data_IF_580242298984
#
_entry.id   IF_580242298984
#
_cell.length_a   1.000
_cell.length_b   1.000
_cell.length_c   1.000
_cell.angle_alpha   90.00
_cell.angle_beta   90.00
_cell.angle_gamma   90.00
#
_symmetry.space_group_name_H-M   'P 1'
#
loop_
_entity.id
_entity.type
_entity.pdbx_description
1 polymer ?
#
# COMPACT_ATOMS: atom_id res chain seq x y z
N UNK A 1 -22.21 13.39 -12.00
CA UNK A 1 -22.00 14.21 -10.64
C UNK A 1 -22.62 13.00 -10.12
N UNK A 2 -21.92 12.11 -8.77
CA UNK A 2 -22.14 11.34 -8.07
C UNK A 2 -23.30 11.52 -6.66
N UNK A 3 -24.37 11.10 -6.87
CA UNK A 3 -25.38 11.31 -5.68
C UNK A 3 -25.03 10.74 -4.52
N UNK A 4 -25.60 10.97 -3.10
CA UNK A 4 -25.85 9.61 -2.31
C UNK A 4 -27.66 9.77 -1.49
N UNK A 5 -28.09 9.02 -1.59
CA UNK A 5 -29.63 8.77 -0.76
C UNK A 5 -29.65 8.41 0.42
N UNK A 6 -30.55 8.96 1.56
CA UNK A 6 -29.79 8.10 2.63
C UNK A 6 -31.71 8.28 3.21
N UNK A 7 -31.52 6.98 4.58
CA UNK A 7 -32.62 6.47 5.04
C UNK A 7 -33.58 7.83 5.92
N UNK A 8 -34.89 8.13 5.68
CA UNK A 8 -35.07 9.60 6.30
C UNK A 8 -35.17 9.28 7.72
N UNK A 9 -35.55 8.23 8.16
CA UNK A 9 -35.77 7.62 9.76
C UNK A 9 -34.18 7.62 10.21
N UNK A 10 -33.41 7.04 10.06
CA UNK A 10 -32.35 6.99 10.20
C UNK A 10 -30.78 7.48 10.29
N UNK A 11 -30.93 8.63 8.88
CA UNK A 11 -29.68 9.41 8.39
C UNK A 11 -28.80 8.58 7.71
N UNK A 12 -29.04 6.90 7.57
CA UNK A 12 -28.02 6.22 7.18
C UNK A 12 -27.68 5.79 5.68
N UNK A 13 -26.95 6.16 5.02
CA UNK A 13 -27.24 5.96 3.69
C UNK A 13 -26.75 4.22 2.87
N UNK A 14 -28.12 4.82 2.42
CA UNK A 14 -28.83 3.52 1.56
C UNK A 14 -28.42 3.49 0.12
N UNK A 15 -27.66 4.45 -0.87
CA UNK A 15 -27.53 4.65 -2.20
C UNK A 15 -27.02 5.21 -2.52
N UNK A 16 -25.38 4.85 -3.65
CA UNK A 16 -24.31 5.58 -3.88
C UNK A 16 -24.75 5.93 -5.14
N UNK A 17 -25.47 6.67 -5.95
CA UNK A 17 -25.42 6.71 -7.39
C UNK A 17 -24.12 7.41 -8.06
N UNK A 18 -23.41 6.73 -9.09
CA UNK A 18 -22.60 7.36 -9.49
C UNK A 18 -22.92 8.38 -11.18
N UNK A 19 -22.01 9.34 -11.33
CA UNK A 19 -22.38 10.03 -12.69
C UNK A 19 -22.52 9.11 -14.01
N UNK A 20 -22.18 8.09 -14.30
CA UNK A 20 -23.04 7.06 -15.33
C UNK A 20 -24.38 6.11 -15.03
N UNK A 21 -24.81 6.90 -13.78
CA UNK A 21 -26.04 5.79 -13.18
C UNK A 21 -25.90 4.59 -12.49
N UNK A 22 -24.78 3.98 -12.62
CA UNK A 22 -24.12 2.79 -11.95
C UNK A 22 -24.87 3.24 -10.13
N UNK A 23 -24.96 2.11 -9.41
CA UNK A 23 -25.04 2.71 -8.14
C UNK A 23 -24.61 1.47 -7.12
N UNK A 24 -24.68 1.66 -6.00
CA UNK A 24 -24.48 0.85 -4.84
C UNK A 24 -25.30 1.24 -3.71
N UNK A 25 -25.90 -0.41 -3.07
CA UNK A 25 -27.05 0.02 -2.81
C UNK A 25 -26.28 -0.66 -1.27
N UNK A 26 -27.03 -0.03 0.34
CA UNK A 26 -26.35 -0.21 1.50
C UNK A 26 -27.83 -0.94 2.31
N UNK A 27 -27.69 -2.06 2.79
CA UNK A 27 -29.03 -2.37 3.87
C UNK A 27 -27.98 -2.34 5.25
N UNK A 28 -28.68 -2.16 6.33
CA UNK A 28 -28.47 -2.24 8.08
C UNK A 28 -29.14 -2.79 8.20
N UNK A 29 -28.40 -3.99 9.74
CA UNK A 29 -29.08 -4.24 10.42
C UNK A 29 -30.27 -3.50 12.04
N UNK A 30 -30.25 -3.93 12.63
CA UNK A 30 -31.46 -3.13 14.04
C UNK A 30 -30.07 -2.32 15.14
N UNK A 31 -29.07 -2.62 14.88
CA UNK A 31 -27.88 -2.17 15.67
C UNK A 31 -27.23 -1.05 14.88
N UNK A 32 -27.84 -0.80 13.54
CA UNK A 32 -27.51 0.51 12.43
C UNK A 32 -26.01 -0.16 11.98
N UNK A 33 -25.41 -1.54 12.07
CA UNK A 33 -24.62 -2.11 11.69
C UNK A 33 -24.45 -2.53 10.17
N UNK A 34 -23.87 -2.07 8.80
CA UNK A 34 -24.13 -2.30 7.73
C UNK A 34 -23.96 -4.09 7.39
N UNK A 35 -25.46 -4.53 7.14
CA UNK A 35 -25.87 -5.62 6.95
C UNK A 35 -25.65 -6.10 5.54
N UNK A 36 -25.85 -5.67 4.48
CA UNK A 36 -25.46 -5.90 3.35
C UNK A 36 -24.87 -4.19 2.16
N UNK A 37 -24.16 -4.69 1.27
CA UNK A 37 -23.76 -4.17 0.14
C UNK A 37 -24.09 -4.98 -0.83
N UNK A 38 -24.42 -4.24 -1.89
CA UNK A 38 -24.55 -4.70 -3.55
C UNK A 38 -24.26 -3.69 -4.32
N UNK A 39 -23.01 -4.24 -4.85
CA UNK A 39 -22.51 -2.92 -5.61
C UNK A 39 -22.85 -3.36 -7.36
N UNK A 40 -22.17 -2.27 -8.17
CA UNK A 40 -22.59 -2.03 -9.26
C UNK A 40 -22.88 -3.16 -10.38
N UNK A 41 -21.94 -4.18 -9.51
CA UNK A 41 -21.78 -5.36 -10.63
C UNK A 41 -23.09 -6.67 -9.98
N UNK A 42 -24.42 -6.13 -9.26
CA UNK A 42 -24.89 -6.37 -8.39
C UNK A 42 -24.53 -7.77 -7.63
N UNK A 43 -22.86 -7.75 -7.33
CA UNK A 43 -22.76 -8.53 -6.28
C UNK A 43 -22.93 -8.00 -4.71
N UNK A 44 -23.58 -9.16 -3.64
CA UNK A 44 -24.16 -8.49 -2.44
C UNK A 44 -22.96 -9.15 -1.61
N UNK A 45 -22.61 -8.37 -0.78
CA UNK A 45 -21.32 -8.58 0.49
C UNK A 45 -22.42 -8.47 1.79
N UNK A 46 -22.60 -9.50 2.12
CA UNK A 46 -23.01 -9.75 3.35
C UNK A 46 -21.87 -9.85 4.53
N UNK A 47 -22.21 -8.99 6.22
CA UNK A 47 -21.41 -8.89 6.88
C UNK A 47 -22.83 -9.93 8.00
N UNK A 48 -22.44 -10.59 9.14
CA UNK A 48 -22.65 -11.59 9.84
C UNK A 48 -22.48 -10.89 10.82
N UNK A 49 -23.31 -10.48 12.41
CA UNK A 49 -22.33 -9.99 13.19
C UNK A 49 -22.96 -11.04 14.68
N UNK A 50 -22.76 -11.01 15.81
CA UNK A 50 -22.91 -11.22 17.12
C UNK A 50 -23.85 -9.92 17.52
N UNK A 51 -24.81 -9.87 17.84
CA UNK A 51 -25.57 -8.90 18.08
C UNK A 51 -25.36 -8.22 19.83
N UNK A 52 -25.10 -9.40 20.43
CA UNK A 52 -25.09 -8.83 21.72
C UNK A 52 -23.53 -8.09 22.03
N UNK A 53 -22.83 -8.50 21.07
CA UNK A 53 -21.06 -7.76 21.53
C UNK A 53 -21.14 -6.70 20.52
N UNK A 54 -21.71 -6.44 18.90
CA UNK A 54 -21.85 -5.79 18.23
C UNK A 54 -20.40 -5.93 17.42
N UNK A 55 -19.99 -7.26 17.68
CA UNK A 55 -18.50 -7.64 16.81
C UNK A 55 -19.04 -8.58 14.91
N UNK A 56 -18.12 -7.89 14.48
CA UNK A 56 -18.48 -8.51 13.11
C UNK A 56 -18.01 -10.41 12.81
N UNK A 57 -19.10 -11.24 12.62
CA UNK A 57 -18.39 -12.78 12.89
C UNK A 57 -18.65 -13.88 11.44
N UNK A 58 -19.07 -12.78 10.34
CA UNK A 58 -18.45 -13.29 9.22
C UNK A 58 -18.91 -11.68 7.99
N UNK A 59 -18.41 -12.36 6.69
CA UNK A 59 -18.24 -11.69 5.64
C UNK A 59 -18.90 -12.93 4.49
N UNK A 60 -19.22 -12.63 3.81
CA UNK A 60 -19.92 -13.92 2.58
C UNK A 60 -20.52 -12.94 1.45
N UNK A 61 -20.31 -13.45 0.06
CA UNK A 61 -20.59 -12.75 -1.13
C UNK A 61 -20.96 -13.65 -1.96
N UNK A 62 -22.04 -13.04 -2.72
CA UNK A 62 -22.63 -13.66 -3.51
C UNK A 62 -22.41 -14.62 -4.66
N UNK A 63 -21.07 -13.89 -5.47
CA UNK A 63 -20.33 -14.82 -6.16
C UNK A 63 -19.61 -15.33 -5.65
N UNK A 64 -18.19 -16.14 -6.33
CA UNK A 64 -17.66 -17.44 -6.06
C UNK A 64 -16.15 -16.41 -5.18
N UNK A 65 -16.44 -15.47 -4.46
CA UNK A 65 -15.02 -14.54 -3.79
C UNK A 65 -15.58 -15.99 -2.73
N UNK A 66 -14.46 -15.88 -2.58
CA UNK A 66 -14.08 -16.68 -0.62
C UNK A 66 -14.61 -15.92 0.20
N UNK A 67 -15.54 -16.35 1.40
CA UNK A 67 -16.21 -15.84 3.10
C UNK A 67 -14.82 -15.65 3.55
N UNK A 68 -15.31 -14.99 4.84
CA UNK A 68 -14.52 -14.76 5.79
C UNK A 68 -15.07 -14.97 7.48
N UNK A 69 -14.67 -15.77 7.77
CA UNK A 69 -14.77 -15.94 9.41
C UNK A 69 -13.94 -15.60 10.66
N UNK A 70 -14.93 -14.84 11.40
CA UNK A 70 -14.19 -14.56 12.64
C UNK A 70 -14.55 -15.13 13.74
N UNK A 71 -13.75 -15.29 14.72
CA UNK A 71 -14.12 -16.01 16.43
C UNK A 71 -13.34 -14.70 17.54
N UNK A 72 -13.84 -14.42 18.31
CA UNK A 72 -13.30 -13.26 19.28
C UNK A 72 -13.43 -14.01 20.70
N UNK A 73 -12.50 -13.67 21.35
CA UNK A 73 -12.22 -13.70 22.94
C UNK A 73 -13.18 -13.32 23.81
N UNK A 74 -13.67 -13.79 25.11
CA UNK A 74 -14.99 -13.39 25.95
C UNK A 74 -14.24 -10.81 26.06
N UNK A 75 -13.11 -10.79 25.82
CA UNK A 75 -12.64 -9.37 26.12
C UNK A 75 -13.36 -8.74 24.30
N UNK A 76 -13.60 -9.22 23.58
CA UNK A 76 -14.01 -9.12 21.83
C UNK A 76 -12.36 -9.05 21.27
N UNK A 77 -11.31 -8.92 21.61
CA UNK A 77 -10.38 -9.50 20.77
C UNK A 77 -10.49 -10.72 19.86
N UNK A 78 -9.62 -10.60 18.59
CA UNK A 78 -10.26 -11.24 17.77
C UNK A 78 -8.88 -12.77 17.35
N UNK A 79 -9.22 -13.92 18.01
CA UNK A 79 -8.60 -14.50 18.39
C UNK A 79 -8.24 -15.92 16.73
N UNK A 80 -9.46 -16.21 16.46
CA UNK A 80 -9.35 -16.87 14.67
C UNK A 80 -9.69 -15.98 13.76
N UNK A 81 -9.30 -16.35 12.59
CA UNK A 81 -10.14 -16.12 11.61
C UNK A 81 -9.88 -17.00 10.71
N UNK A 82 -10.69 -17.39 9.27
CA UNK A 82 -10.88 -18.21 8.30
C UNK A 82 -11.44 -17.81 6.90
N UNK A 83 -10.40 -17.61 6.40
CA UNK A 83 -10.35 -17.04 4.84
C UNK A 83 -9.72 -17.99 3.90
N UNK A 84 -9.45 -17.97 2.61
CA UNK A 84 -9.12 -18.32 1.63
C UNK A 84 -7.17 -18.98 1.64
N UNK A 85 -6.81 -17.89 2.61
CA UNK A 85 -5.33 -18.18 3.03
C UNK A 85 -5.44 -19.57 3.97
N UNK A 86 -6.61 -19.65 4.48
CA UNK A 86 -6.66 -20.39 5.80
C UNK A 86 -7.02 -20.25 6.76
N UNK A 87 -6.49 -20.74 7.94
CA UNK A 87 -7.00 -20.35 9.16
C UNK A 87 -5.65 -19.74 10.51
N UNK A 88 -5.90 -18.74 10.42
CA UNK A 88 -4.91 -18.07 11.63
C UNK A 88 -5.56 -17.73 12.93
N UNK A 89 -4.67 -17.83 13.45
CA UNK A 89 -4.95 -18.06 15.13
C UNK A 89 -4.37 -17.08 15.85
N UNK A 90 -5.00 -16.07 16.83
CA UNK A 90 -3.88 -14.86 16.75
C UNK A 90 -4.32 -15.68 19.14
N UNK A 91 -3.58 -15.25 19.62
CA UNK A 91 -2.93 -15.15 21.08
C UNK A 91 -2.86 -13.45 21.66
N UNK A 92 -3.38 -13.55 22.89
CA UNK A 92 -3.06 -12.32 23.57
C UNK A 92 -2.44 -12.76 24.96
N UNK A 93 -1.16 -11.89 25.53
CA UNK A 93 -0.64 -11.53 26.15
C UNK A 93 -1.46 -11.28 27.86
N UNK A 94 -1.07 -11.43 29.14
CA UNK A 94 -1.70 -10.80 29.91
C UNK A 94 -2.14 -9.46 30.00
N UNK A 95 -1.65 -8.75 29.59
CA UNK A 95 -1.46 -7.09 29.36
C UNK A 95 -2.79 -7.15 27.84
N UNK A 96 -3.35 -7.92 26.94
CA UNK A 96 -3.97 -7.72 25.87
C UNK A 96 -3.34 -7.37 24.52
N UNK A 97 -1.75 -7.46 24.97
CA UNK A 97 -1.24 -6.93 23.46
C UNK A 97 -0.80 -8.41 22.88
N UNK A 98 -1.33 -8.41 21.54
CA UNK A 98 -0.95 -9.61 20.37
C UNK A 98 0.38 -10.82 20.52
N UNK A 99 0.68 -11.97 20.92
CA UNK A 99 1.34 -12.81 22.15
C UNK A 99 1.83 -13.86 20.70
N UNK A 100 0.93 -14.45 19.80
CA UNK A 100 1.14 -15.09 19.07
C UNK A 100 0.23 -14.89 17.23
N UNK A 101 0.65 -14.95 16.13
CA UNK A 101 -0.09 -14.71 15.14
C UNK A 101 0.17 -16.07 14.63
N UNK A 102 -0.65 -16.95 14.56
CA UNK A 102 -0.06 -18.33 13.81
C UNK A 102 -1.34 -18.80 12.56
N UNK A 103 -0.62 -19.24 11.30
CA UNK A 103 -1.37 -19.33 9.85
C UNK A 103 -0.65 -20.82 9.25
N UNK A 104 -1.33 -22.01 9.11
CA UNK A 104 -1.20 -22.95 8.43
C UNK A 104 -1.54 -22.55 6.65
N UNK A 105 -0.40 -22.92 6.30
CA UNK A 105 -0.26 -22.39 4.49
C UNK A 105 0.57 -23.73 4.23
N UNK A 106 -0.48 -23.99 2.47
CA UNK A 106 0.24 -25.28 1.58
C UNK A 106 0.52 -26.71 2.59
N UNK A 107 0.22 -27.07 4.40
CA UNK A 107 0.43 -27.94 5.39
C UNK A 107 1.11 -27.03 5.94
N UNK A 108 2.32 -26.53 5.87
CA UNK A 108 3.54 -25.77 7.14
C UNK A 108 2.90 -24.66 7.66
N UNK A 109 2.73 -25.11 9.02
CA UNK A 109 2.71 -24.22 10.09
C UNK A 109 3.38 -22.95 11.00
N UNK A 110 3.40 -21.59 10.62
CA UNK A 110 4.21 -20.76 10.76
C UNK A 110 3.37 -20.15 11.68
N UNK A 111 4.15 -19.22 12.45
CA UNK A 111 3.87 -18.78 13.84
C UNK A 111 4.62 -17.32 13.72
N UNK A 112 3.99 -16.54 14.08
CA UNK A 112 4.87 -14.96 14.50
C UNK A 112 4.61 -14.69 15.70
N UNK A 113 5.26 -15.00 16.64
CA UNK A 113 5.62 -14.75 17.91
C UNK A 113 6.52 -12.90 18.07
N UNK A 114 5.17 -12.35 18.94
CA UNK A 114 6.15 -10.90 19.08
C UNK A 114 6.03 -10.56 20.93
N UNK A 115 7.24 -10.05 21.24
CA UNK A 115 8.00 -9.61 22.05
C UNK A 115 7.70 -7.97 22.41
N UNK A 116 7.74 -8.21 23.47
CA UNK A 116 7.84 -6.67 24.49
C UNK A 116 8.34 -6.33 25.34
N UNK A 117 8.76 -4.83 25.67
CA UNK A 117 9.57 -4.24 26.64
C UNK A 117 9.17 -4.07 27.90
N UNK A 118 9.61 -3.66 28.59
CA UNK A 118 8.84 -3.57 30.65
C UNK A 118 7.92 -2.49 29.82
N UNK A 119 7.82 -1.01 28.88
CA UNK A 119 6.89 -0.67 28.99
C UNK A 119 5.72 -0.67 27.64
N UNK A 120 6.12 -2.26 26.95
CA UNK A 120 4.84 -3.04 26.07
C UNK A 120 5.52 -1.90 24.58
N UNK A 121 6.13 -1.77 24.94
CA UNK A 121 6.62 -1.79 23.06
C UNK A 121 7.45 -2.91 22.16
N UNK A 122 6.91 -2.88 21.17
CA UNK A 122 7.61 -4.02 20.87
C UNK A 122 9.37 -4.05 20.75
N UNK A 123 9.89 -5.11 21.53
CA UNK A 123 10.91 -5.57 21.20
C UNK A 123 12.15 -6.69 19.86
N UNK A 124 10.70 -6.40 19.42
CA UNK A 124 10.78 -7.65 17.84
C UNK A 124 10.28 -8.65 17.92
N UNK A 125 10.43 -9.77 17.01
CA UNK A 125 9.55 -10.58 16.85
C UNK A 125 10.31 -11.71 16.23
N UNK A 126 10.09 -13.28 16.29
CA UNK A 126 10.18 -14.02 16.30
C UNK A 126 9.42 -15.19 15.11
N UNK A 127 9.82 -15.26 13.76
CA UNK A 127 9.14 -15.79 12.64
C UNK A 127 9.30 -17.36 12.88
N UNK A 128 8.59 -18.36 12.75
CA UNK A 128 8.97 -19.50 13.40
C UNK A 128 8.23 -20.61 12.08
N UNK A 129 8.68 -21.50 11.85
CA UNK A 129 7.88 -22.67 11.31
C UNK A 129 8.10 -24.26 12.00
N UNK A 130 6.96 -24.19 12.28
CA UNK A 130 7.05 -25.46 13.65
C UNK A 130 8.10 -24.68 14.48
N UNK A 131 9.11 -25.60 15.22
CA UNK A 131 9.93 -25.20 15.80
C UNK A 131 11.34 -24.65 15.73
N UNK A 132 11.28 -24.54 14.23
CA UNK A 132 12.80 -23.82 13.76
C UNK A 132 12.32 -22.45 13.53
N UNK A 133 13.29 -21.50 13.83
CA UNK A 133 13.49 -20.38 13.60
C UNK A 133 13.77 -19.90 12.21
N UNK A 134 13.06 -19.52 11.27
CA UNK A 134 13.23 -18.80 10.01
C UNK A 134 14.06 -17.82 9.99
N UNK A 135 13.39 -16.94 11.19
CA UNK A 135 13.72 -15.14 11.07
C UNK A 135 13.27 -14.80 12.64
N UNK A 136 14.67 -14.02 13.21
CA UNK A 136 14.45 -13.24 14.24
C UNK A 136 14.74 -11.66 14.02
N UNK A 137 13.99 -10.86 14.62
CA UNK A 137 14.39 -9.15 14.71
C UNK A 137 14.18 -8.77 15.96
N UNK A 138 14.95 -7.90 16.64
CA UNK A 138 15.47 -7.10 17.80
C UNK A 138 14.92 -5.78 17.52
N UNK A 139 14.61 -5.16 18.00
CA UNK A 139 14.41 -3.84 18.76
C UNK A 139 15.00 -3.47 19.96
N UNK A 140 15.88 -2.13 19.97
CA UNK A 140 16.12 -1.15 21.10
C UNK A 140 15.66 -0.09 20.97
N UNK A 141 15.32 0.65 22.23
CA UNK A 141 15.18 1.97 22.44
C UNK A 141 15.70 2.97 23.10
N UNK A 142 15.74 4.15 22.64
CA UNK A 142 16.62 5.35 23.64
C UNK A 142 15.75 5.22 24.94
N UNK A 143 16.09 5.92 25.85
CA UNK A 143 15.27 6.38 27.18
C UNK A 143 13.83 7.29 26.93
N UNK A 144 13.94 8.24 25.93
CA UNK A 144 12.92 9.03 25.50
C UNK A 144 12.46 8.11 24.81
N UNK A 145 12.56 6.89 24.20
CA UNK A 145 11.54 6.24 23.58
C UNK A 145 11.53 6.27 22.25
N UNK A 146 12.95 6.75 21.86
CA UNK A 146 13.35 6.53 19.96
C UNK A 146 13.63 5.21 20.06
N UNK A 147 13.36 4.98 18.78
CA UNK A 147 14.02 3.28 18.18
C UNK A 147 15.79 3.59 18.27
N UNK A 148 16.50 3.41 18.76
CA UNK A 148 17.85 3.32 19.08
C UNK A 148 18.63 2.04 17.65
N UNK A 149 18.29 0.88 17.74
CA UNK A 149 18.73 0.03 16.94
C UNK A 149 17.50 -0.77 16.33
N UNK A 150 17.88 -1.81 15.23
CA UNK A 150 16.74 -2.93 14.87
C UNK A 150 17.81 -4.02 14.48
N UNK A 151 18.08 -4.75 15.11
CA UNK A 151 18.93 -6.51 14.82
C UNK A 151 18.02 -7.30 13.92
N UNK A 152 18.46 -8.06 12.72
CA UNK A 152 18.22 -9.56 12.06
C UNK A 152 19.22 -9.82 12.37
N UNK A 153 18.43 -11.37 12.55
CA UNK A 153 19.44 -12.57 12.91
C UNK A 153 19.77 -13.39 11.22
N UNK A 154 21.35 -13.39 10.83
CA UNK A 154 20.99 -13.69 9.43
C UNK A 154 22.70 -14.96 9.81
N UNK A 155 23.09 -15.99 9.23
CA UNK A 155 23.71 -16.97 9.53
C UNK A 155 24.01 -17.21 10.79
N UNK A 156 23.33 -16.91 11.94
CA UNK A 156 23.52 -17.14 13.50
C UNK A 156 23.98 -16.09 13.81
N UNK A 157 24.45 -14.94 13.38
CA UNK A 157 25.25 -13.54 13.85
C UNK A 157 24.07 -12.49 13.92
N UNK A 158 24.04 -11.09 14.51
CA UNK A 158 22.75 -10.25 14.68
C UNK A 158 23.70 -9.62 13.69
N UNK A 159 22.89 -8.78 12.88
CA UNK A 159 22.78 -7.84 11.51
C UNK A 159 22.58 -6.60 12.35
N UNK A 160 22.98 -5.51 13.06
CA UNK A 160 22.68 -4.70 14.12
C UNK A 160 22.59 -3.47 12.94
N UNK A 161 21.34 -2.52 12.88
CA UNK A 161 20.87 -1.42 11.78
C UNK A 161 20.59 0.02 13.29
N UNK A 162 21.50 0.52 13.67
CA UNK A 162 21.87 1.88 14.76
C UNK A 162 21.51 3.10 14.04
N UNK A 163 20.12 3.89 14.85
CA UNK A 163 19.70 4.74 14.31
C UNK A 163 20.09 6.09 15.77
N UNK A 164 20.40 7.55 14.90
CA UNK A 164 20.32 7.92 15.53
C UNK A 164 19.52 9.64 15.29
N UNK A 165 19.50 10.39 16.15
CA UNK A 165 18.55 11.66 15.50
C UNK A 165 19.17 13.19 15.95
N UNK A 166 18.79 14.21 15.12
CA UNK A 166 19.06 15.24 15.42
C UNK A 166 18.81 15.88 17.08
N UNK A 167 19.63 16.82 18.08
CA UNK A 167 19.46 16.81 19.48
C UNK A 167 18.44 17.60 19.51
N UNK A 168 17.65 17.16 20.24
CA UNK A 168 16.25 17.86 20.87
C UNK A 168 14.85 17.84 20.06
N UNK A 169 15.32 16.84 18.99
CA UNK A 169 14.19 16.38 17.46
C UNK A 169 13.83 14.80 17.37
N UNK A 170 12.94 14.15 16.38
CA UNK A 170 12.72 13.45 16.24
C UNK A 170 13.04 12.82 14.97
N UNK A 171 13.74 13.60 14.47
CA UNK A 171 14.27 13.80 13.24
C UNK A 171 15.61 13.06 13.04
N UNK A 172 15.46 11.75 12.46
CA UNK A 172 16.83 11.00 11.69
C UNK A 172 17.57 11.94 11.42
N UNK A 173 18.97 11.79 12.24
CA UNK A 173 19.97 12.09 11.74
C UNK A 173 21.19 11.13 11.22
N UNK A 174 21.38 9.97 11.45
CA UNK A 174 21.70 8.58 10.81
C UNK A 174 21.29 7.34 10.64
N UNK A 175 21.35 6.27 9.75
CA UNK A 175 21.30 5.00 10.35
C UNK A 175 22.60 4.35 9.70
N UNK A 176 23.20 3.74 10.93
CA UNK A 176 24.24 2.85 10.42
C UNK A 176 24.19 1.43 10.17
N UNK A 177 24.03 0.94 9.58
CA UNK A 177 24.18 -0.22 8.65
C UNK A 177 25.49 -1.44 8.77
N UNK A 178 25.19 -2.89 9.35
CA UNK A 178 25.83 -3.71 9.73
C UNK A 178 27.02 -3.96 8.27
N UNK A 179 26.62 -3.33 7.38
CA UNK A 179 28.14 -3.49 6.26
C UNK A 179 28.88 -2.37 6.39
N UNK A 180 28.90 -1.48 7.37
CA UNK A 180 30.05 -0.28 7.79
C UNK A 180 29.00 0.87 6.77
N UNK A 181 28.38 0.69 6.29
CA UNK A 181 27.57 1.79 5.69
C UNK A 181 26.71 2.83 6.47
N UNK A 182 26.77 4.19 6.30
CA UNK A 182 26.10 5.01 7.38
C UNK A 182 25.59 5.85 6.70
N UNK A 183 24.06 6.13 6.24
CA UNK A 183 23.09 7.16 5.98
C UNK A 183 23.28 8.28 6.71
N UNK A 184 23.39 9.08 6.11
CA UNK A 184 23.18 10.68 7.07
C UNK A 184 22.09 11.54 6.39
N UNK A 185 21.60 12.07 6.90
CA UNK A 185 20.05 13.26 6.72
C UNK A 185 20.67 15.16 7.07
N UNK A 186 20.77 15.38 6.10
CA UNK A 186 20.58 17.02 6.95
C UNK A 186 19.52 17.45 6.44
N UNK A 187 19.08 18.43 7.17
CA UNK A 187 17.47 19.11 6.86
C UNK A 187 17.29 20.74 6.71
N UNK A 188 16.16 21.47 6.36
CA UNK A 188 16.29 22.28 6.53
C UNK A 188 16.55 23.37 7.86
N UNK A 189 16.73 24.60 7.98
CA UNK A 189 16.54 25.20 9.04
C UNK A 189 15.49 25.16 10.15
N UNK A 190 14.47 25.17 8.75
CA UNK A 190 13.43 26.06 9.73
C UNK A 190 11.65 24.97 9.57
N UNK A 191 12.12 24.14 9.12
CA UNK A 191 10.96 23.35 8.18
C UNK A 191 12.32 21.71 8.41
N UNK A 192 11.15 20.33 8.88
CA UNK A 192 11.89 19.09 8.58
C UNK A 192 11.51 18.10 7.40
N UNK A 193 12.41 19.09 6.66
CA UNK A 193 12.43 18.34 4.82
C UNK A 193 13.74 18.37 4.36
N UNK A 194 14.27 16.87 4.37
CA UNK A 194 15.52 16.50 4.51
C UNK A 194 16.30 17.09 2.87
N UNK A 195 17.54 18.12 3.10
CA UNK A 195 17.97 18.43 2.16
C UNK A 195 19.05 18.18 1.26
N UNK A 196 19.85 17.01 2.56
CA UNK A 196 20.80 15.97 1.92
C UNK A 196 20.37 14.30 2.20
N UNK A 197 20.74 13.29 1.87
CA UNK A 197 20.72 12.16 1.99
C UNK A 197 22.45 11.74 1.54
N UNK A 198 22.89 11.49 1.93
CA UNK A 198 24.90 11.01 1.89
C UNK A 198 24.65 9.48 2.54
N UNK A 199 25.54 8.82 1.76
CA UNK A 199 26.08 7.54 2.47
C UNK A 199 27.26 7.14 2.34
N UNK A 200 28.04 7.23 3.75
CA UNK A 200 29.30 6.93 4.02
C UNK A 200 29.82 5.60 3.51
N UNK A 201 30.99 5.21 3.32
CA UNK A 201 31.27 4.01 3.47
C UNK A 201 33.11 4.14 3.99
N UNK A 202 33.74 4.30 5.61
CA UNK A 202 34.41 5.06 5.97
C UNK A 202 34.77 6.75 5.58
N UNK A 203 35.67 7.03 5.30
CA UNK A 203 35.86 8.73 4.69
C UNK A 203 35.23 9.21 3.14
N UNK A 204 34.76 7.95 2.26
CA UNK A 204 33.85 8.10 0.94
C UNK A 204 32.64 8.52 1.09
N UNK A 205 32.11 9.39 0.41
CA UNK A 205 30.71 9.63 0.04
C UNK A 205 30.03 8.66 -1.49
N UNK A 206 30.19 7.08 -1.30
CA UNK A 206 29.70 6.73 -2.40
C UNK A 206 28.15 6.70 -3.09
N UNK A 207 27.83 7.37 -2.70
CA UNK A 207 26.29 8.01 -3.14
C UNK A 207 26.02 9.47 -2.26
N UNK A 208 25.40 10.43 -2.85
CA UNK A 208 24.74 11.59 -2.24
C UNK A 208 23.81 12.17 -3.18
N UNK A 209 22.82 12.39 -2.47
CA UNK A 209 21.34 13.31 -2.95
C UNK A 209 21.29 14.28 -2.38
N UNK A 210 21.54 15.69 -2.76
CA UNK A 210 20.38 16.78 -2.64
C UNK A 210 19.31 17.74 -3.18
N UNK A 211 18.54 18.31 -2.02
CA UNK A 211 17.77 18.61 -3.25
C UNK A 211 17.24 19.86 -2.37
N UNK A 212 16.43 21.23 -3.24
CA UNK A 212 15.78 21.88 -2.80
C UNK A 212 13.98 21.84 -2.75
N UNK A 213 13.38 22.32 -1.82
CA UNK A 213 12.14 23.22 -1.46
C UNK A 213 11.54 24.49 -2.39
N UNK A 214 10.42 24.45 -2.91
CA UNK A 214 9.60 25.83 -2.63
C UNK A 214 9.19 26.05 -1.25
N UNK A 215 8.32 26.65 -1.18
CA UNK A 215 7.59 27.49 -0.54
C UNK A 215 6.10 26.28 0.44
N UNK A 216 6.05 26.07 -0.61
CA UNK A 216 4.50 24.64 0.01
C UNK A 216 5.53 23.58 0.66
N UNK A 217 6.67 23.67 0.37
CA UNK A 217 7.61 21.97 0.65
C UNK A 217 7.64 21.27 -0.44
N UNK A 218 7.45 21.54 -1.98
CA UNK A 218 7.83 21.00 -2.85
C UNK A 218 9.21 20.65 -3.69
N UNK A 219 9.61 19.02 -3.84
CA UNK A 219 11.15 20.05 -4.71
C UNK A 219 11.31 20.36 -5.81
N UNK A 220 12.30 20.99 -6.17
CA UNK A 220 12.26 21.95 -7.09
C UNK A 220 13.80 21.82 -7.91
N UNK A 221 14.21 21.27 -7.28
CA UNK A 221 15.43 20.49 -7.44
C UNK A 221 16.27 19.35 -6.65
N UNK A 222 17.28 18.76 -7.94
CA UNK A 222 17.20 17.53 -6.90
C UNK A 222 19.04 17.09 -7.56
N UNK A 223 20.14 16.86 -6.77
CA UNK A 223 21.32 16.62 -7.38
C UNK A 223 21.73 15.18 -6.76
N UNK A 224 22.16 14.11 -7.98
CA UNK A 224 22.02 12.73 -7.35
C UNK A 224 23.76 12.44 -7.99
N UNK A 225 24.51 12.00 -7.14
CA UNK A 225 26.32 11.59 -7.33
C UNK A 225 26.26 10.25 -6.92
N UNK A 226 27.22 9.52 -7.92
CA UNK A 226 27.09 8.25 -7.35
C UNK A 226 28.88 7.96 -8.03
N UNK A 227 29.64 7.59 -6.56
CA UNK A 227 30.95 7.71 -6.83
C UNK A 227 31.73 8.67 -7.58
N UNK A 228 32.45 8.47 -8.63
CA UNK A 228 32.96 9.78 -9.42
C UNK A 228 32.65 9.75 -10.45
N UNK A 229 31.62 9.24 -10.48
CA UNK A 229 30.47 9.82 -11.85
C UNK A 229 30.13 11.20 -11.69
N UNK A 230 29.31 11.51 -12.98
CA UNK A 230 29.29 13.20 -13.52
C UNK A 230 28.00 13.55 -12.32
N UNK A 231 27.60 14.91 -11.80
CA UNK A 231 26.66 14.79 -10.84
C UNK A 231 25.42 14.93 -11.75
N UNK A 232 24.24 14.25 -11.38
CA UNK A 232 22.78 14.51 -12.24
C UNK A 232 22.14 15.53 -11.35
N UNK A 233 21.49 16.57 -12.61
CA UNK A 233 20.83 17.50 -11.96
C UNK A 233 19.58 17.14 -12.57
N UNK A 234 18.62 17.38 -11.53
CA UNK A 234 16.98 17.21 -11.78
C UNK A 234 16.34 18.26 -11.13
N UNK A 235 15.30 18.72 -12.03
CA UNK A 235 14.29 20.20 -11.96
C UNK A 235 12.76 19.88 -11.87
N UNK A 236 11.95 20.06 -11.24
CA UNK A 236 10.77 20.37 -11.47
C UNK A 236 9.59 21.67 -11.07
N UNK A 237 9.22 21.41 -12.05
CA UNK A 237 8.09 22.34 -11.75
C UNK A 237 6.13 22.00 -11.52
N UNK A 238 6.12 22.65 -11.46
CA UNK A 238 4.03 22.70 -10.53
C UNK A 238 3.20 23.70 -11.22
N UNK A 239 1.98 23.21 -10.94
CA UNK A 239 0.83 24.01 -11.05
C UNK A 239 0.65 24.28 -9.99
N UNK A 240 -0.33 25.14 -9.99
CA UNK A 240 -1.32 25.96 -8.58
C UNK A 240 -2.09 25.17 -7.73
N UNK A 241 -2.60 23.87 -8.60
CA UNK A 241 -3.09 22.71 -7.90
C UNK A 241 -2.20 21.67 -7.16
N UNK A 242 -0.73 22.26 -6.98
CA UNK A 242 0.18 21.07 -6.77
C UNK A 242 0.41 19.85 -7.38
N UNK A 243 0.65 20.16 -8.34
CA UNK A 243 0.32 19.06 -9.70
C UNK A 243 1.82 18.80 -10.90
N UNK A 244 2.30 17.79 -11.09
CA UNK A 244 3.81 18.32 -11.44
C UNK A 244 3.57 18.33 -12.76
N UNK A 245 4.25 20.03 -13.34
CA UNK A 245 3.70 20.09 -14.98
C UNK A 245 5.39 19.91 -15.63
N UNK A 246 6.23 20.11 -15.15
CA UNK A 246 7.34 19.36 -16.34
C UNK A 246 8.19 19.23 -14.97
N UNK A 247 9.19 18.28 -15.33
CA UNK A 247 10.50 17.58 -15.01
C UNK A 247 11.12 17.51 -15.82
N UNK A 248 12.84 17.91 -14.99
CA UNK A 248 14.40 17.61 -16.11
C UNK A 248 14.81 16.65 -15.28
N UNK A 249 14.97 15.22 -15.79
CA UNK A 249 15.95 14.13 -15.26
C UNK A 249 17.20 13.99 -15.53
N UNK A 250 17.99 15.02 -15.13
CA UNK A 250 19.62 15.16 -16.01
C UNK A 250 19.18 16.24 -17.31
N UNK A 251 19.33 15.60 -18.32
CA UNK A 251 18.93 16.30 -20.03
C UNK A 251 18.00 15.61 -20.33
N UNK A 252 16.89 14.90 -19.37
CA UNK A 252 15.63 13.99 -20.03
C UNK A 252 14.95 15.19 -19.61
N UNK A 253 13.55 15.32 -20.48
CA UNK A 253 12.45 16.57 -20.45
C UNK A 253 11.24 15.46 -20.79
N UNK A 254 10.55 15.78 -19.42
CA UNK A 254 8.91 15.54 -19.22
C UNK A 254 8.15 16.35 -19.02
N UNK A 255 6.72 16.31 -19.63
CA UNK A 255 5.61 17.12 -19.20
C UNK A 255 4.49 16.37 -19.46
N UNK A 256 3.37 17.41 -18.58
CA UNK A 256 2.26 16.95 -17.94
C UNK A 256 1.10 18.05 -18.56
N UNK A 257 0.22 17.74 -18.39
CA UNK A 257 -1.01 18.40 -18.37
C UNK A 257 -2.27 17.84 -17.77
N UNK A 258 -2.78 18.54 -17.66
CA UNK A 258 -4.26 18.44 -16.51
C UNK A 258 -5.27 18.58 -16.69
N UNK A 259 -6.42 17.69 -16.53
CA UNK A 259 -7.85 18.74 -16.73
C UNK A 259 -8.08 18.96 -14.98
N UNK A 260 -10.12 19.51 -14.97
CA UNK A 260 -9.74 20.47 -13.42
C UNK A 260 -9.82 19.89 -12.54
N UNK A 261 -10.03 18.57 -12.39
CA UNK A 261 -10.05 17.10 -11.39
C UNK A 261 -8.72 16.53 -11.22
N UNK A 262 -7.54 16.73 -11.91
CA UNK A 262 -6.66 15.92 -11.96
C UNK A 262 -6.24 14.73 -12.20
N UNK A 263 -6.87 15.09 -13.63
CA UNK A 263 -6.85 13.73 -14.33
C UNK A 263 -5.83 13.85 -15.42
N UNK A 264 -4.85 13.42 -15.74
CA UNK A 264 -3.96 13.67 -17.15
C UNK A 264 -4.32 13.82 -18.11
N UNK A 265 -4.38 14.89 -18.95
CA UNK A 265 -4.57 15.37 -19.99
C UNK A 265 -3.27 14.56 -21.38
N UNK A 266 -1.89 15.34 -20.90
CA UNK A 266 -1.26 14.75 -21.79
C UNK A 266 -0.01 14.04 -20.98
N UNK A 267 0.81 13.62 -21.40
CA UNK A 267 2.32 13.58 -20.72
C UNK A 267 3.46 13.57 -21.95
N UNK A 268 4.43 14.59 -22.04
CA UNK A 268 5.54 14.01 -22.49
C UNK A 268 6.62 13.17 -21.55
N UNK A 269 7.09 11.85 -22.61
CA UNK A 269 8.08 11.50 -21.45
C UNK A 269 8.99 11.35 -22.37
N UNK A 270 10.28 11.83 -22.65
CA UNK A 270 11.28 11.62 -23.47
C UNK A 270 10.55 12.47 -25.03
N UNK A 271 10.67 11.79 -26.03
CA UNK A 271 10.30 11.67 -26.74
C UNK A 271 9.04 11.61 -27.37
N UNK A 272 8.47 11.16 -26.62
CA UNK A 272 7.17 10.40 -26.66
C UNK A 272 6.06 11.47 -26.58
N UNK A 273 4.92 11.29 -27.12
CA UNK A 273 4.02 11.97 -26.39
C UNK A 273 2.65 11.11 -26.47
N UNK A 274 2.06 11.19 -25.35
CA UNK A 274 0.75 10.70 -25.02
C UNK A 274 -0.58 11.53 -24.25
N UNK A 275 -1.32 11.49 -25.07
CA UNK A 275 -3.11 11.85 -25.53
C UNK A 275 -3.97 10.67 -24.49
N UNK A 276 -4.55 11.73 -23.43
CA UNK A 276 -5.15 10.61 -22.30
C UNK A 276 -6.88 11.52 -22.70
N UNK A 277 -8.02 10.82 -22.66
CA UNK A 277 -9.24 10.96 -22.64
C UNK A 277 -9.94 10.28 -21.48
N UNK A 278 -10.69 10.96 -20.43
CA UNK A 278 -11.31 10.73 -19.31
C UNK A 278 -12.47 10.48 -19.34
N UNK A 279 -13.78 9.33 -19.17
CA UNK A 279 -14.83 10.20 -18.79
C UNK A 279 -15.73 10.52 -17.52
N UNK A 280 -16.83 10.87 -17.24
CA UNK A 280 -17.36 11.37 -15.72
C UNK A 280 -16.79 10.65 -14.97
N UNK A 281 -16.52 9.67 -14.99
CA UNK A 281 -16.15 8.46 -13.48
C UNK A 281 -15.03 8.76 -13.73
N UNK A 282 -13.85 9.57 -14.25
CA UNK A 282 -12.51 9.87 -14.12
C UNK A 282 -11.45 8.35 -14.59
N UNK A 283 -12.14 8.00 -15.34
CA UNK A 283 -11.53 6.67 -16.17
C UNK A 283 -10.80 7.19 -17.51
N UNK A 284 -10.10 6.95 -17.80
CA UNK A 284 -9.47 6.75 -19.15
C UNK A 284 -10.29 5.95 -20.29
N UNK A 285 -10.79 6.84 -20.94
CA UNK A 285 -11.56 6.05 -22.16
C UNK A 285 -10.63 5.83 -23.30
N UNK A 286 -9.44 6.55 -23.61
CA UNK A 286 -8.50 6.22 -24.43
C UNK A 286 -7.00 6.86 -23.83
N UNK A 287 -6.19 5.49 -24.11
CA UNK A 287 -4.56 6.68 -24.19
C UNK A 287 -3.94 6.65 -25.70
N UNK A 288 -3.55 7.52 -26.35
CA UNK A 288 -2.82 7.77 -27.41
C UNK A 288 -1.26 7.95 -27.82
N UNK A 289 -0.41 7.11 -27.62
CA UNK A 289 0.83 7.56 -28.25
C UNK A 289 0.74 7.62 -29.90
N UNK A 290 1.82 8.41 -29.61
CA UNK A 290 1.93 9.55 -31.07
C UNK A 290 2.60 7.79 -32.27
N UNK A 291 1.79 8.00 -33.53
CA UNK A 291 2.50 6.72 -34.25
C UNK A 291 1.73 5.53 -33.63
N UNK A 292 1.46 5.43 -32.78
CA UNK A 292 0.67 4.07 -32.43
C UNK A 292 -0.73 3.88 -32.13
N UNK A 293 -1.27 2.63 -32.78
CA UNK A 293 -2.88 2.41 -32.27
C UNK A 293 -3.42 2.89 -30.91
N UNK A 294 -4.65 3.39 -30.80
CA UNK A 294 -4.87 3.74 -29.39
C UNK A 294 -5.05 2.75 -28.33
N UNK A 295 -5.21 2.90 -27.12
CA UNK A 295 -5.17 1.79 -26.24
C UNK A 295 -6.61 2.04 -25.57
N UNK A 296 -7.71 1.88 -26.07
CA UNK A 296 -8.82 1.62 -25.39
C UNK A 296 -9.12 0.73 -24.03
N UNK A 297 -9.07 1.27 -22.73
CA UNK A 297 -9.47 0.20 -21.69
C UNK A 297 -10.29 0.17 -21.65
N UNK A 298 -10.74 -1.22 -20.96
CA UNK A 298 -12.60 -1.31 -20.43
C UNK A 298 -12.13 -1.50 -18.52
N UNK A 299 -13.51 -1.12 -18.43
CA UNK A 299 -13.97 -1.77 -16.86
C UNK A 299 -15.04 -2.54 -16.87
N UNK A 300 -14.74 -2.83 -15.27
CA UNK A 300 -16.08 -3.64 -14.87
C UNK A 300 -17.28 -2.38 -14.39
N UNK A 301 -18.40 -2.58 -13.91
CA UNK A 301 -19.52 -1.80 -13.58
C UNK A 301 -19.17 -1.34 -12.29
N UNK A 302 -18.04 -1.98 -11.50
CA UNK A 302 -17.08 -1.36 -9.89
C UNK A 302 -16.36 -0.58 -10.37
N UNK A 303 -15.96 -0.17 -11.82
CA UNK A 303 -15.03 0.44 -12.46
C UNK A 303 -13.40 -0.07 -12.15
N UNK A 304 -13.44 -1.22 -11.91
CA UNK A 304 -12.26 -2.08 -12.36
C UNK A 304 -11.73 -2.30 -13.62
N UNK A 305 -10.49 -1.90 -13.89
CA UNK A 305 -10.14 -1.94 -15.25
C UNK A 305 -9.67 -3.63 -15.91
N UNK A 306 -10.49 -3.75 -16.43
CA UNK A 306 -10.35 -5.12 -17.00
C UNK A 306 -9.65 -5.51 -17.96
N UNK A 307 -9.30 -4.56 -19.20
CA UNK A 307 -7.99 -4.65 -20.14
C UNK A 307 -7.29 -3.51 -19.66
N UNK A 308 -5.99 -4.11 -19.89
CA UNK A 308 -4.86 -3.71 -19.06
C UNK A 308 -3.35 -3.80 -20.53
N UNK A 309 -2.84 -2.26 -20.53
CA UNK A 309 -1.63 -2.77 -21.59
C UNK A 309 -0.31 -2.31 -20.71
N UNK A 310 0.25 -3.14 -20.62
CA UNK A 310 1.70 -3.15 -20.02
C UNK A 310 2.96 -2.77 -20.94
N UNK A 311 3.85 -2.90 -20.46
CA UNK A 311 5.30 -3.12 -21.59
C UNK A 311 5.37 -4.47 -21.82
N UNK A 312 4.60 -5.54 -21.62
CA UNK A 312 4.66 -6.69 -22.14
C UNK A 312 3.13 -7.36 -22.94
N UNK A 313 2.41 -5.90 -23.33
CA UNK A 313 1.33 -6.50 -23.92
C UNK A 313 0.41 -5.96 -23.26
N UNK A 314 -0.83 -6.25 -24.19
CA UNK A 314 -2.07 -6.11 -23.72
C UNK A 314 -2.65 -7.47 -22.51
N UNK A 315 -3.01 -7.62 -21.11
CA UNK A 315 -4.12 -8.46 -20.36
C UNK A 315 -5.09 -7.62 -20.04
N UNK A 316 -6.12 -8.95 -19.90
CA UNK A 316 -7.45 -9.12 -19.49
C UNK A 316 -7.55 -9.45 -17.67
N UNK A 317 -8.05 -8.87 -17.05
CA UNK A 317 -8.05 -8.83 -15.35
C UNK A 317 -9.73 -9.26 -15.27
N UNK A 318 -9.35 -10.24 -14.10
CA UNK A 318 -10.49 -10.30 -13.71
C UNK A 318 -10.85 -9.87 -11.85
N UNK A 319 -11.95 -9.61 -11.66
CA UNK A 319 -11.53 -8.73 -9.91
C UNK A 319 -12.50 -9.82 -9.44
N UNK A 320 -12.57 -10.11 -7.79
CA UNK A 320 -13.48 -10.55 -6.81
C UNK A 320 -14.75 -9.52 -6.52
N UNK A 321 -15.20 -10.02 -5.18
CA UNK A 321 -16.40 -9.20 -4.64
C UNK A 321 -15.66 -7.54 -3.96
N UNK A 322 -14.72 -8.47 -3.11
CA UNK A 322 -13.98 -6.80 -3.04
C UNK A 322 -12.60 -6.10 -4.00
N UNK A 323 -12.99 -5.92 -4.99
CA UNK A 323 -12.61 -5.38 -5.98
C UNK A 323 -11.05 -5.28 -6.21
N UNK A 324 -10.76 -6.72 -5.68
CA UNK A 324 -8.74 -7.37 -6.19
C UNK A 324 -8.95 -8.13 -7.08
N UNK A 325 -8.28 -8.02 -8.37
CA UNK A 325 -7.63 -8.50 -9.50
C UNK A 325 -6.96 -9.80 -9.04
N UNK A 326 -8.26 -11.32 -9.46
CA UNK A 326 -7.81 -12.48 -8.96
C UNK A 326 -6.90 -12.90 -10.30
N UNK A 327 -6.95 -12.57 -11.35
CA UNK A 327 -6.15 -13.08 -12.52
C UNK A 327 -6.17 -11.89 -13.74
N UNK A 328 -4.74 -11.96 -14.33
CA UNK A 328 -4.92 -11.77 -15.40
C UNK A 328 -4.34 -12.63 -16.86
N UNK A 329 -5.12 -12.65 -17.64
CA UNK A 329 -4.55 -13.28 -18.87
C UNK A 329 -3.85 -12.58 -20.14
N UNK A 330 -3.15 -13.04 -20.66
CA UNK A 330 -2.38 -12.78 -21.93
C UNK A 330 -3.08 -12.28 -22.52
N UNK A 331 -3.17 -11.79 -24.17
CA UNK A 331 -3.95 -11.60 -24.95
C UNK A 331 -4.22 -12.86 -25.89
N UNK A 332 -2.80 -13.35 -25.76
CA UNK A 332 -3.09 -15.04 -26.58
C UNK A 332 -3.38 -15.83 -25.80
N UNK A 333 -3.84 -15.56 -24.48
CA UNK A 333 -4.24 -16.66 -23.43
C UNK A 333 -3.12 -17.50 -22.96
N UNK A 334 -2.00 -17.87 -23.68
CA UNK A 334 -0.62 -18.34 -23.18
C UNK A 334 -0.09 -18.47 -21.71
N UNK A 335 -0.49 -16.92 -21.19
CA UNK A 335 -0.04 -17.22 -19.57
C UNK A 335 -1.34 -16.54 -19.08
N UNK A 336 -1.13 -16.73 -17.62
CA UNK A 336 -2.33 -16.47 -16.94
C UNK A 336 -1.72 -16.64 -15.68
N UNK A 337 -1.83 -15.29 -15.00
CA UNK A 337 -1.59 -15.38 -13.19
C UNK A 337 -2.47 -15.14 -12.80
N UNK A 338 -2.61 -15.89 -11.84
CA UNK A 338 -3.68 -16.09 -10.42
C UNK A 338 -3.27 -15.46 -9.40
N UNK A 339 -4.21 -14.31 -8.60
CA UNK A 339 -3.73 -13.78 -7.48
C UNK A 339 -4.65 -14.56 -6.56
N UNK A 340 -4.42 -14.64 -5.20
CA UNK A 340 -5.13 -14.94 -3.67
C UNK A 340 -5.22 -13.67 -2.54
N UNK A 341 -5.94 -13.56 -1.90
CA UNK A 341 -6.04 -12.46 -1.22
C UNK A 341 -6.48 -13.03 -0.09
N UNK A 342 -5.52 -12.69 1.90
CA UNK A 342 -6.25 -12.67 3.12
C UNK A 342 -7.28 -11.60 3.13
N UNK A 343 -7.83 -11.73 4.17
CA UNK A 343 -8.64 -11.09 5.22
C UNK A 343 -8.75 -9.60 4.81
N UNK A 344 -7.21 -9.33 5.01
CA UNK A 344 -6.51 -7.91 5.16
C UNK A 344 -6.28 -7.66 3.66
N UNK A 345 -6.81 -8.35 2.72
CA UNK A 345 -6.38 -8.05 1.28
C UNK A 345 -5.23 -8.13 0.82
N UNK A 346 -4.37 -8.90 1.59
CA UNK A 346 -2.86 -9.12 1.60
C UNK A 346 -2.77 -9.94 0.24
N UNK A 347 -2.02 -9.96 -0.56
CA UNK A 347 -1.84 -11.09 -1.63
C UNK A 347 -0.82 -12.07 -0.96
N UNK A 348 -1.63 -13.15 -0.88
CA UNK A 348 -0.93 -14.62 0.05
C UNK A 348 -0.55 -15.47 -1.27
N UNK A 349 -0.89 -15.55 -2.64
CA UNK A 349 -0.63 -16.12 -3.24
C UNK A 349 -0.47 -15.57 -4.85
N UNK A 350 0.65 -15.76 -5.65
CA UNK A 350 0.82 -15.76 -7.24
C UNK A 350 1.15 -16.84 -7.84
N UNK A 351 0.33 -17.23 -8.88
CA UNK A 351 0.86 -18.39 -9.61
C UNK A 351 0.83 -17.85 -10.81
N UNK A 352 1.70 -18.40 -12.11
CA UNK A 352 1.89 -17.84 -13.27
C UNK A 352 2.13 -19.47 -14.24
#
# INVERSE_FOLDING_TARGET
LTTWSYDDATGLLIRKTYADGTHEDTTYNALNLKSTLTDARGIVTTWGYNLKKGVNTSVSYSDSTPGIQYAYNYLNQLMRVTDASGTRTISYNQYSEPDTDSITIGGASYQLQENYDIYGRSSGYALKQGTTVLQEVSQGYEANGRLASAGIMHGGEEQTFAYSYLAGSSLLFSLAMPNGIVRELAYEEHRDLATAINYHLGETVPVSCTQSYDALGRPVTRTRQRGTEAARNDSFSYNGRNELTAATLGTAPYGYSYDNIGNRKTAQELAEELAYTANELNQYTRTEERGETPFVPTYDASGNQTLIKTSTGIWTAAYNAANRAVSFTSRDGATVVECGYDYQGRRYMKKV
#
